data_IF_103594044928
#
_entry.id   IF_103594044928
#
_cell.length_a   1.000
_cell.length_b   1.000
_cell.length_c   1.000
_cell.angle_alpha   90.00
_cell.angle_beta   90.00
_cell.angle_gamma   90.00
#
_symmetry.space_group_name_H-M   'P 1'
#
loop_
_entity.id
_entity.type
_entity.pdbx_description
1 polymer ?
#
# COMPACT_ATOMS: atom_id res chain seq x y z
N UNK A 1 -13.71 -14.60 25.24
CA UNK A 1 -12.09 -15.20 24.21
C UNK A 1 -12.12 -15.09 23.03
N UNK A 2 -12.88 -16.24 22.54
CA UNK A 2 -13.19 -16.16 20.89
C UNK A 2 -13.61 -15.16 19.95
N UNK A 3 -14.61 -14.48 21.11
CA UNK A 3 -15.58 -13.21 20.40
C UNK A 3 -14.70 -12.22 20.15
N UNK A 4 -13.75 -12.12 20.64
CA UNK A 4 -12.73 -10.66 20.80
C UNK A 4 -12.06 -11.38 19.38
N UNK A 5 -11.20 -12.17 19.71
CA UNK A 5 -10.17 -12.53 18.46
C UNK A 5 -11.05 -12.90 16.90
N UNK A 6 -12.32 -13.12 17.00
CA UNK A 6 -12.90 -13.19 15.89
C UNK A 6 -13.52 -11.56 15.34
N UNK A 7 -13.71 -10.62 16.02
CA UNK A 7 -13.76 -8.94 15.97
C UNK A 7 -12.62 -8.46 15.28
N UNK A 8 -11.27 -8.85 16.26
CA UNK A 8 -10.32 -8.20 15.68
C UNK A 8 -9.42 -9.07 14.53
N UNK A 9 -10.03 -10.03 14.23
CA UNK A 9 -9.48 -10.79 12.57
C UNK A 9 -10.28 -9.77 11.65
N UNK A 10 -11.94 -9.52 12.05
CA UNK A 10 -12.84 -9.49 10.86
C UNK A 10 -12.15 -7.61 10.46
N UNK A 11 -11.24 -6.91 11.61
CA UNK A 11 -11.22 -5.55 11.65
C UNK A 11 -9.70 -5.35 10.79
N UNK A 12 -9.03 -6.26 11.14
CA UNK A 12 -7.40 -6.61 10.28
C UNK A 12 -7.98 -7.11 8.99
N UNK A 13 -8.76 -7.92 8.56
CA UNK A 13 -9.42 -8.49 7.36
C UNK A 13 -9.67 -7.08 6.37
N UNK A 14 -11.30 -6.48 7.15
CA UNK A 14 -11.75 -5.08 6.08
C UNK A 14 -10.49 -4.02 6.42
N UNK A 15 -9.60 -4.13 7.20
CA UNK A 15 -8.70 -2.92 6.99
C UNK A 15 -7.61 -3.19 5.25
N UNK A 16 -7.32 -4.47 5.62
CA UNK A 16 -6.71 -5.37 4.07
C UNK A 16 -7.13 -4.68 3.06
N UNK A 17 -8.27 -5.23 3.29
CA UNK A 17 -9.29 -4.78 1.75
C UNK A 17 -9.30 -3.87 1.53
N UNK A 18 -9.43 -2.43 2.34
CA UNK A 18 -9.61 -1.61 1.99
C UNK A 18 -8.44 -0.51 1.63
N UNK A 19 -6.85 -1.03 2.32
CA UNK A 19 -5.97 -1.06 1.89
C UNK A 19 -5.68 -1.44 0.24
N UNK A 20 -5.93 -2.68 -0.14
CA UNK A 20 -6.00 -3.09 -1.38
C UNK A 20 -6.74 -2.21 -1.95
N UNK A 21 -7.65 -2.11 -1.83
CA UNK A 21 -8.79 -1.56 -2.62
C UNK A 21 -8.24 0.48 -3.28
N UNK A 22 -7.46 0.97 -1.95
CA UNK A 22 -7.11 2.13 -1.98
C UNK A 22 -5.68 2.59 -2.54
N UNK A 23 -5.08 1.43 -2.70
CA UNK A 23 -3.68 1.54 -3.57
C UNK A 23 -3.65 1.03 -5.13
N UNK A 24 -5.10 0.18 -5.13
CA UNK A 24 -5.59 0.38 -6.34
C UNK A 24 -6.02 1.22 -6.99
N UNK A 25 -7.24 1.81 -6.55
CA UNK A 25 -7.60 3.56 -6.66
C UNK A 25 -6.49 4.29 -7.01
N UNK A 26 -5.47 4.73 -5.91
CA UNK A 26 -4.40 5.39 -6.59
C UNK A 26 -3.15 5.07 -7.52
N UNK A 27 -2.93 3.67 -8.10
CA UNK A 27 -2.30 3.18 -9.01
C UNK A 27 -3.30 3.72 -10.06
N UNK A 28 -4.46 3.10 -10.83
CA UNK A 28 -5.00 2.80 -11.63
C UNK A 28 -5.60 4.61 -12.05
N UNK A 29 -5.98 5.38 -10.47
CA UNK A 29 -6.32 6.43 -11.21
C UNK A 29 -5.17 8.34 -10.97
N UNK A 30 -4.05 7.56 -10.33
CA UNK A 30 -3.18 8.74 -10.60
C UNK A 30 -2.32 8.12 -11.21
N UNK A 31 -1.56 6.99 -10.84
CA UNK A 31 -0.26 6.75 -11.37
C UNK A 31 -0.36 6.70 -12.28
N UNK A 32 -0.77 5.58 -12.81
CA UNK A 32 -0.79 5.02 -14.37
C UNK A 32 -1.59 6.29 -15.71
N UNK A 33 -2.17 7.17 -15.17
CA UNK A 33 -2.52 8.03 -16.12
C UNK A 33 -1.28 9.30 -16.30
N UNK A 34 -0.64 9.21 -14.70
CA UNK A 34 0.45 10.12 -14.53
C UNK A 34 2.09 9.51 -15.54
N UNK A 35 2.29 8.18 -15.26
CA UNK A 35 3.03 7.94 -16.56
C UNK A 35 2.56 7.97 -17.97
N UNK A 36 1.51 7.46 -18.42
CA UNK A 36 0.99 7.81 -19.53
C UNK A 36 0.98 9.01 -20.02
N UNK A 37 0.91 10.49 -19.10
CA UNK A 37 1.31 11.54 -19.53
C UNK A 37 2.52 12.05 -19.95
N UNK A 38 3.67 11.43 -19.26
CA UNK A 38 4.99 11.38 -18.80
C UNK A 38 5.75 10.68 -20.27
N UNK A 39 4.80 9.99 -20.91
CA UNK A 39 5.35 8.61 -21.88
C UNK A 39 6.21 7.85 -21.98
N UNK A 40 5.91 7.06 -20.59
CA UNK A 40 6.54 5.72 -19.67
C UNK A 40 5.20 4.94 -20.09
N UNK A 41 5.44 3.62 -19.64
CA UNK A 41 4.45 2.70 -20.15
C UNK A 41 2.82 2.74 -19.48
N UNK A 42 2.32 2.28 -20.53
CA UNK A 42 0.77 2.80 -20.40
C UNK A 42 -0.11 1.47 -19.78
N UNK A 43 0.90 0.86 -19.86
CA UNK A 43 0.28 -0.64 -20.01
C UNK A 43 -0.47 -1.10 -18.30
N UNK A 44 -1.32 -1.50 -17.42
CA UNK A 44 -2.34 -1.57 -16.26
C UNK A 44 -1.18 -2.64 -15.90
N UNK A 45 -0.82 -2.93 -14.32
CA UNK A 45 -0.48 -3.96 -13.55
C UNK A 45 -1.56 -4.58 -12.35
N UNK A 46 -1.58 -5.50 -12.82
CA UNK A 46 -2.81 -5.80 -11.89
C UNK A 46 -2.37 -6.50 -10.54
N UNK A 47 -1.21 -6.95 -10.43
CA UNK A 47 -0.25 -7.22 -9.28
C UNK A 47 0.42 -6.58 -8.68
N UNK A 48 0.76 -6.42 -7.09
CA UNK A 48 1.09 -5.61 -5.79
C UNK A 48 2.51 -5.54 -6.61
N UNK A 49 3.37 -6.43 -6.90
CA UNK A 49 4.76 -6.65 -7.37
C UNK A 49 4.76 -6.32 -8.19
N UNK A 50 4.30 -6.19 -9.98
CA UNK A 50 4.45 -5.63 -10.88
C UNK A 50 4.50 -4.45 -10.93
N UNK A 51 2.98 -3.33 -10.22
CA UNK A 51 3.48 -2.23 -10.04
C UNK A 51 4.83 -1.41 -9.08
N UNK A 52 4.89 -2.36 -8.39
CA UNK A 52 6.45 -2.10 -7.56
C UNK A 52 7.60 -1.94 -8.68
N UNK A 53 7.25 -3.14 -9.19
CA UNK A 53 8.90 -3.17 -10.06
C UNK A 53 8.92 -2.33 -11.18
N UNK A 54 7.78 -1.99 -11.73
CA UNK A 54 7.41 -1.04 -12.96
C UNK A 54 7.55 0.44 -12.34
N UNK A 55 7.72 1.14 -10.74
CA UNK A 55 8.26 2.22 -10.45
C UNK A 55 9.45 2.15 -9.87
N UNK A 56 9.89 1.15 -9.49
CA UNK A 56 11.78 1.34 -9.24
C UNK A 56 12.20 1.18 -10.84
N UNK A 57 11.90 0.25 -12.14
CA UNK A 57 12.67 0.65 -13.25
C UNK A 57 12.77 2.22 -13.47
N UNK A 58 11.32 2.92 -13.21
CA UNK A 58 11.51 4.33 -13.70
C UNK A 58 12.20 5.23 -13.33
N UNK A 59 12.28 5.24 -12.10
CA UNK A 59 12.79 5.67 -10.83
C UNK A 59 14.94 5.63 -10.92
N UNK A 60 14.71 4.04 -11.20
CA UNK A 60 16.39 4.13 -11.57
C UNK A 60 16.35 4.61 -13.20
N UNK A 61 15.69 5.09 -14.40
CA UNK A 61 16.23 6.10 -15.15
C UNK A 61 15.89 7.16 -15.51
N UNK A 62 15.71 7.68 -14.19
CA UNK A 62 14.90 9.30 -13.74
C UNK A 62 16.42 9.93 -13.62
N UNK A 63 17.02 10.85 -13.67
CA UNK A 63 18.04 12.00 -13.04
C UNK A 63 17.02 11.80 -11.62
N UNK A 64 17.95 12.11 -10.93
CA UNK A 64 18.21 12.25 -9.19
C UNK A 64 16.91 13.49 -8.54
N UNK A 65 17.17 14.38 -9.52
CA UNK A 65 15.91 15.00 -9.63
C UNK A 65 15.72 16.20 -10.93
N UNK A 66 14.59 16.86 -10.70
CA UNK A 66 13.35 16.41 -10.00
C UNK A 66 12.63 14.87 -10.13
N UNK A 67 12.48 14.25 -9.03
CA UNK A 67 11.59 12.77 -9.05
C UNK A 67 9.47 13.06 -9.27
N UNK A 68 8.77 12.38 -9.84
CA UNK A 68 7.97 13.06 -10.54
C UNK A 68 7.16 12.17 -8.91
N UNK A 69 6.65 13.07 -8.36
CA UNK A 69 5.67 13.19 -6.98
C UNK A 69 5.24 11.67 -7.21
N UNK A 70 4.28 11.47 -8.32
CA UNK A 70 3.89 10.18 -8.37
C UNK A 70 4.07 9.06 -8.19
N UNK A 71 5.60 8.67 -8.27
CA UNK A 71 6.26 7.84 -8.34
C UNK A 71 5.88 7.31 -6.63
N UNK A 72 6.58 8.22 -5.68
CA UNK A 72 6.72 8.32 -4.62
C UNK A 72 5.23 8.29 -3.38
N UNK A 73 3.98 8.74 -3.93
CA UNK A 73 2.82 8.57 -3.37
C UNK A 73 2.49 6.88 -3.37
N UNK A 74 2.89 6.20 -3.87
CA UNK A 74 2.73 4.46 -3.59
C UNK A 74 3.92 3.91 -2.85
N UNK A 75 4.93 4.31 -2.56
CA UNK A 75 6.00 4.06 -1.31
C UNK A 75 5.21 4.85 -0.14
N UNK A 76 4.67 5.84 -0.16
CA UNK A 76 4.12 6.25 1.02
C UNK A 76 2.75 5.68 1.78
N UNK A 77 1.62 5.18 0.57
CA UNK A 77 0.86 4.73 0.86
C UNK A 77 1.47 3.18 1.57
N UNK A 78 2.50 2.98 0.83
CA UNK A 78 2.70 1.36 1.93
C UNK A 78 3.74 1.31 3.08
N UNK A 79 4.09 2.66 3.29
CA UNK A 79 4.64 3.25 4.73
C UNK A 79 3.65 3.48 5.64
N UNK A 80 2.36 4.15 5.08
CA UNK A 80 1.66 4.47 5.57
C UNK A 80 0.82 2.75 5.91
N UNK A 81 0.75 2.08 5.22
CA UNK A 81 -0.28 0.47 5.77
C UNK A 81 0.78 0.08 6.35
N UNK A 82 2.36 -0.60 6.21
CA UNK A 82 3.40 -1.11 7.34
C UNK A 82 3.45 -0.34 8.70
N UNK A 83 3.11 0.94 8.72
CA UNK A 83 2.65 1.54 9.90
C UNK A 83 1.30 0.72 10.69
N UNK A 84 0.25 1.21 10.19
CA UNK A 84 -1.07 0.91 10.24
C UNK A 84 -1.05 -0.37 11.31
N UNK A 85 -0.35 -1.59 10.27
CA UNK A 85 -1.04 -3.20 10.73
C UNK A 85 0.22 -3.18 11.71
N UNK A 86 1.45 -2.77 11.89
CA UNK A 86 1.96 -2.85 13.01
C UNK A 86 1.31 -2.29 14.51
N UNK A 87 0.46 -1.08 14.31
CA UNK A 87 -0.46 -0.83 15.32
C UNK A 87 -1.25 -1.45 16.22
N UNK A 88 -2.03 -2.34 14.90
CA UNK A 88 -2.78 -3.21 14.93
C UNK A 88 -2.55 -4.59 15.59
N UNK A 89 -1.23 -4.77 15.03
CA UNK A 89 -0.39 -5.78 15.77
C UNK A 89 0.11 -5.55 17.06
N UNK A 90 0.70 -4.51 17.28
CA UNK A 90 1.21 -4.25 19.32
C UNK A 90 -0.28 -4.12 19.58
N UNK A 91 -1.43 -3.37 19.41
CA UNK A 91 -2.89 -3.30 20.16
C UNK A 91 -3.19 -4.90 20.60
N UNK A 92 -3.23 -5.89 19.29
CA UNK A 92 -2.87 -7.71 19.94
C UNK A 92 -2.70 -8.20 20.84
N UNK A 93 -1.30 -8.22 20.98
CA UNK A 93 -0.66 -8.20 21.67
C UNK A 93 -0.44 -7.75 22.88
N UNK A 94 -0.95 -6.54 23.03
CA UNK A 94 -1.20 -5.99 24.19
C UNK A 94 -2.45 -6.04 25.20
N UNK A 95 -3.51 -6.40 24.43
CA UNK A 95 -4.68 -7.03 24.58
C UNK A 95 -4.92 -8.69 25.07
N UNK A 96 -3.83 -9.50 24.39
CA UNK A 96 -3.60 -10.73 24.44
C UNK A 96 -2.83 -10.80 26.26
N UNK A 97 -1.54 -9.97 25.94
CA UNK A 97 -0.69 -9.75 27.81
C UNK A 97 -2.48 -9.78 28.90
N UNK A 98 -2.90 -8.59 28.72
CA UNK A 98 -3.65 -8.44 29.63
C UNK A 98 -5.14 -9.44 29.84
N UNK A 99 -5.10 -10.08 29.13
CA UNK A 99 -6.12 -11.54 29.28
C UNK A 99 -5.35 -12.48 29.76
N UNK A 100 -4.11 -12.55 30.42
CA UNK A 100 -3.85 -13.44 31.24
C UNK A 100 -3.39 -13.27 32.45
#
# INVERSE_FOLDING_TARGET
MQVVLNLIFACVLAFLIVSVVLRNYVYFFKVLPALKRDGLDDRPKFTLSEQMAQIDYYLDQLPPAPRPWYLGVLSDVDMAFITAMAIAFGLLVALGTRLR
#
